data_IF_565431870011
#
_entry.id   IF_565431870011
#
_cell.length_a   1.000
_cell.length_b   1.000
_cell.length_c   1.000
_cell.angle_alpha   90.00
_cell.angle_beta   90.00
_cell.angle_gamma   90.00
#
_symmetry.space_group_name_H-M   'P 1'
#
loop_
_entity.id
_entity.type
_entity.pdbx_description
1 polymer ?
#
# COMPACT_ATOMS: atom_id res chain seq x y z
N UNK A 1 -59.47 -37.54 47.44
CA UNK A 1 -59.10 -37.53 46.10
C UNK A 1 -58.06 -36.18 46.44
N UNK A 2 -56.63 -36.36 46.70
CA UNK A 2 -55.56 -35.24 46.37
C UNK A 2 -54.96 -35.13 45.26
N UNK A 3 -54.93 -34.30 44.18
CA UNK A 3 -54.16 -34.36 42.89
C UNK A 3 -53.42 -33.66 43.10
N UNK A 4 -51.73 -33.78 43.21
CA UNK A 4 -50.71 -33.26 43.19
C UNK A 4 -50.35 -33.12 41.63
N UNK A 5 -50.23 -32.04 41.32
CA UNK A 5 -49.50 -31.05 40.20
C UNK A 5 -48.29 -30.70 40.21
N UNK A 6 -46.73 -31.59 39.58
CA UNK A 6 -46.03 -31.44 39.64
C UNK A 6 -45.45 -30.06 38.60
N UNK A 7 -45.09 -29.22 38.94
CA UNK A 7 -44.56 -28.13 38.36
C UNK A 7 -43.62 -28.62 37.90
N UNK A 8 -43.00 -29.17 36.71
CA UNK A 8 -41.80 -28.87 36.11
C UNK A 8 -41.26 -27.51 35.55
N UNK A 9 -40.16 -27.25 36.03
CA UNK A 9 -39.87 -25.64 35.39
C UNK A 9 -38.69 -26.77 34.62
N UNK A 10 -38.81 -25.78 33.40
CA UNK A 10 -38.01 -26.23 32.07
C UNK A 10 -37.00 -24.59 32.09
N UNK A 11 -35.73 -24.89 32.76
CA UNK A 11 -34.91 -23.87 32.47
C UNK A 11 -34.07 -23.88 31.34
N UNK A 12 -34.83 -23.16 30.38
CA UNK A 12 -33.77 -22.92 29.31
C UNK A 12 -33.05 -22.55 29.31
N UNK A 13 -31.43 -22.50 29.17
CA UNK A 13 -30.16 -22.34 29.53
C UNK A 13 -29.46 -21.88 27.79
N UNK A 14 -30.34 -20.59 27.02
CA UNK A 14 -29.98 -19.49 26.33
C UNK A 14 -28.39 -19.56 26.60
N UNK A 15 -27.58 -20.31 25.55
CA UNK A 15 -25.78 -20.56 25.74
C UNK A 15 -25.89 -18.79 24.32
N UNK A 16 -25.89 -17.72 24.85
CA UNK A 16 -25.80 -16.59 23.89
C UNK A 16 -23.92 -16.76 23.32
N UNK A 17 -24.68 -17.59 22.38
CA UNK A 17 -22.95 -17.53 21.71
C UNK A 17 -22.86 -15.98 20.90
N UNK A 18 -21.79 -15.57 21.97
CA UNK A 18 -21.53 -14.09 21.09
C UNK A 18 -20.27 -14.91 19.85
N UNK A 19 -20.71 -14.77 19.21
CA UNK A 19 -19.65 -14.80 17.75
C UNK A 19 -18.57 -13.36 18.28
N UNK A 20 -17.35 -13.82 18.88
CA UNK A 20 -16.18 -12.76 18.42
C UNK A 20 -16.16 -12.62 17.40
N UNK A 21 -16.62 -11.27 16.31
CA UNK A 21 -16.13 -11.43 15.22
C UNK A 21 -14.37 -10.69 15.47
N UNK A 22 -13.56 -12.06 15.05
CA UNK A 22 -12.45 -11.97 15.10
C UNK A 22 -12.03 -10.77 13.76
N UNK A 23 -10.82 -10.20 14.48
CA UNK A 23 -10.20 -9.42 13.72
C UNK A 23 -9.65 -9.60 12.23
N UNK A 24 -10.08 -9.17 10.59
CA UNK A 24 -9.46 -9.20 9.79
C UNK A 24 -8.38 -9.38 9.81
N UNK A 25 -7.27 -10.57 9.18
CA UNK A 25 -6.24 -10.77 8.97
C UNK A 25 -5.82 -9.26 8.30
N UNK A 26 -4.01 -9.06 9.23
CA UNK A 26 -3.03 -8.31 8.24
C UNK A 26 -1.93 -8.86 7.86
N UNK A 27 -1.76 -8.41 6.07
CA UNK A 27 -0.62 -8.77 5.61
C UNK A 27 0.11 -7.47 5.69
N UNK A 28 1.69 -7.62 6.14
CA UNK A 28 2.89 -6.55 5.60
C UNK A 28 3.54 -7.11 4.76
N UNK A 29 3.83 -5.48 3.74
CA UNK A 29 4.81 -5.84 2.62
C UNK A 29 6.00 -4.87 3.36
N UNK A 30 7.41 -5.36 3.67
CA UNK A 30 8.45 -4.25 4.15
C UNK A 30 8.65 -2.98 2.89
N UNK A 31 9.85 -2.36 3.30
CA UNK A 31 10.12 -1.50 2.53
C UNK A 31 11.96 -1.74 1.77
N UNK A 32 12.13 -0.82 1.11
CA UNK A 32 13.79 -1.22 0.28
C UNK A 32 14.64 -1.27 1.23
N UNK A 33 15.77 -2.05 1.31
CA UNK A 33 17.12 -2.26 2.31
C UNK A 33 16.46 -3.21 3.78
N UNK A 34 15.29 -3.44 3.67
CA UNK A 34 14.89 -4.12 4.91
C UNK A 34 14.09 -5.34 4.34
N UNK A 35 13.10 -6.28 6.17
CA UNK A 35 12.76 -7.54 5.66
C UNK A 35 12.18 -7.48 6.38
N UNK A 36 11.47 -8.98 6.80
CA UNK A 36 10.43 -9.45 7.74
C UNK A 36 10.90 -9.12 8.95
N UNK A 37 11.68 -9.14 9.18
CA UNK A 37 12.45 -9.08 10.96
C UNK A 37 12.29 -7.72 11.46
N UNK A 38 12.46 -6.75 10.51
CA UNK A 38 12.46 -5.23 10.75
C UNK A 38 10.68 -5.37 10.64
N UNK A 39 9.68 -5.97 10.66
CA UNK A 39 8.22 -5.35 10.50
C UNK A 39 7.87 -6.30 11.62
N UNK A 40 8.59 -7.48 12.59
CA UNK A 40 7.83 -7.95 13.43
C UNK A 40 7.06 -7.00 14.46
N UNK A 41 8.19 -6.10 15.01
CA UNK A 41 7.36 -5.24 16.34
C UNK A 41 6.43 -4.94 16.05
N UNK A 42 5.99 -4.01 14.97
CA UNK A 42 4.79 -3.78 13.94
C UNK A 42 3.64 -4.91 14.33
N UNK A 43 3.91 -6.15 13.60
CA UNK A 43 3.32 -7.20 13.57
C UNK A 43 2.40 -7.45 15.25
N UNK A 44 3.90 -7.65 16.18
CA UNK A 44 3.51 -7.95 17.47
C UNK A 44 2.62 -6.92 18.22
N UNK A 45 2.57 -5.86 17.82
CA UNK A 45 1.82 -4.43 18.33
C UNK A 45 0.27 -4.62 17.82
N UNK A 46 0.33 -5.01 16.40
CA UNK A 46 -1.11 -5.48 15.85
C UNK A 46 -1.71 -6.60 16.93
N UNK A 47 -0.62 -7.48 17.36
CA UNK A 47 -1.47 -8.59 17.81
C UNK A 47 -1.96 -8.44 19.21
N UNK A 48 -0.98 -7.92 19.82
CA UNK A 48 -1.52 -7.03 21.27
C UNK A 48 -2.77 -6.32 21.37
N UNK A 49 -2.75 -5.12 20.99
CA UNK A 49 -3.68 -4.70 20.81
C UNK A 49 -4.99 -4.81 19.90
N UNK A 50 -5.53 -5.66 19.09
CA UNK A 50 -6.04 -6.82 18.25
C UNK A 50 -6.08 -7.76 18.79
N UNK A 51 -5.99 -8.53 19.72
CA UNK A 51 -5.98 -10.06 20.20
C UNK A 51 -6.62 -11.14 19.32
N UNK A 52 -5.50 -11.86 18.70
CA UNK A 52 -6.49 -13.09 17.28
C UNK A 52 -6.40 -13.10 16.94
N UNK A 53 -5.51 -11.43 16.27
CA UNK A 53 -5.23 -10.80 14.71
C UNK A 53 -4.49 -11.77 13.81
N UNK A 54 -4.69 -12.32 12.77
CA UNK A 54 -3.68 -13.18 12.28
C UNK A 54 -3.16 -12.32 11.26
N UNK A 55 -1.29 -12.05 12.03
CA UNK A 55 -0.84 -11.18 10.68
C UNK A 55 0.54 -12.15 9.61
N UNK A 56 0.44 -12.12 8.19
CA UNK A 56 1.52 -12.73 7.70
C UNK A 56 2.38 -11.33 7.31
N UNK A 57 3.56 -11.39 7.81
CA UNK A 57 4.99 -10.31 7.40
C UNK A 57 5.75 -11.21 6.27
N UNK A 58 5.79 -10.66 4.90
CA UNK A 58 6.24 -11.49 3.55
C UNK A 58 8.08 -11.18 4.34
N UNK A 59 8.33 -12.59 4.05
CA UNK A 59 9.81 -12.79 4.22
C UNK A 59 10.70 -12.03 2.53
N UNK A 60 9.67 -12.58 1.39
CA UNK A 60 10.19 -12.26 0.56
C UNK A 60 11.24 -10.82 -0.06
N UNK A 61 12.47 -10.85 -0.77
CA UNK A 61 13.00 -9.47 -1.17
C UNK A 61 13.74 -9.27 -0.14
N UNK A 62 13.75 -9.55 0.83
CA UNK A 62 14.50 -9.15 2.16
C UNK A 62 16.12 -8.26 1.93
N UNK A 63 16.42 -7.19 2.77
CA UNK A 63 17.89 -6.59 2.51
C UNK A 63 18.08 -6.26 0.89
N UNK A 64 19.17 -6.69 0.32
CA UNK A 64 19.51 -6.41 -1.07
C UNK A 64 18.75 -6.71 -2.14
N UNK A 65 18.10 -7.80 -1.61
CA UNK A 65 17.27 -8.51 -2.81
C UNK A 65 15.89 -7.49 -3.21
N UNK A 66 15.36 -6.53 -2.01
CA UNK A 66 14.32 -5.31 -2.29
C UNK A 66 14.69 -4.29 -3.46
N UNK A 67 15.47 -3.98 -3.63
CA UNK A 67 16.07 -3.73 -4.97
C UNK A 67 15.92 -4.71 -6.30
N UNK A 68 15.27 -5.39 -6.05
CA UNK A 68 15.21 -6.27 -7.68
C UNK A 68 14.12 -5.63 -8.50
N UNK A 69 13.85 -5.62 -9.50
CA UNK A 69 12.54 -5.29 -10.27
C UNK A 69 11.50 -4.97 -9.46
N UNK A 70 10.72 -3.83 -9.54
CA UNK A 70 9.93 -4.12 -9.04
C UNK A 70 8.49 -5.12 -9.39
N UNK A 71 8.04 -4.92 -10.78
CA UNK A 71 7.56 -6.06 -11.39
C UNK A 71 7.60 -7.58 -10.63
N UNK A 72 8.70 -7.71 -11.05
CA UNK A 72 8.87 -9.11 -10.13
C UNK A 72 8.45 -9.15 -8.47
N UNK A 73 9.09 -8.44 -8.25
CA UNK A 73 8.29 -8.31 -6.60
C UNK A 73 6.88 -8.53 -6.47
N UNK A 74 6.22 -7.72 -7.28
CA UNK A 74 4.64 -7.51 -7.34
C UNK A 74 4.35 -8.72 -7.98
N UNK A 75 4.91 -9.69 -8.62
CA UNK A 75 3.96 -10.93 -9.26
C UNK A 75 4.41 -12.46 -8.24
N UNK A 76 5.95 -12.05 -7.64
CA UNK A 76 6.15 -13.36 -6.54
C UNK A 76 5.20 -12.97 -5.07
N UNK A 77 4.93 -11.36 -4.63
CA UNK A 77 4.46 -11.57 -3.62
C UNK A 77 3.32 -11.35 -3.58
N UNK A 78 2.63 -11.15 -4.75
CA UNK A 78 1.21 -11.07 -4.93
C UNK A 78 0.74 -12.59 -5.09
N UNK A 79 1.70 -13.57 -5.41
CA UNK A 79 1.52 -14.81 -5.21
C UNK A 79 1.04 -15.02 -4.12
N UNK A 80 1.91 -14.92 -3.15
CA UNK A 80 1.98 -15.51 -2.27
C UNK A 80 0.87 -15.23 -0.97
N UNK A 81 0.31 -13.79 -1.72
CA UNK A 81 -0.71 -13.17 -1.07
C UNK A 81 -1.90 -13.59 -1.30
N UNK A 82 -2.15 -13.53 -2.54
CA UNK A 82 -3.43 -14.31 -3.10
C UNK A 82 -3.53 -15.79 -2.18
N UNK A 83 -2.77 -16.46 -2.34
CA UNK A 83 -2.53 -17.70 -1.85
C UNK A 83 -3.18 -17.88 -0.06
N UNK A 84 -2.53 -16.90 0.69
CA UNK A 84 -3.37 -16.33 1.43
C UNK A 84 -4.22 -16.18 1.95
N UNK A 85 -4.70 -14.91 0.93
CA UNK A 85 -6.44 -14.69 1.04
C UNK A 85 -7.51 -15.69 0.81
N UNK A 86 -6.78 -16.90 -0.18
CA UNK A 86 -7.86 -18.04 -0.39
C UNK A 86 -8.30 -18.78 1.03
N UNK A 87 -7.57 -18.43 2.37
CA UNK A 87 -7.79 -18.83 3.29
C UNK A 87 -8.88 -18.22 4.05
N UNK A 88 -9.02 -16.73 3.74
CA UNK A 88 -9.42 -16.15 4.40
C UNK A 88 -10.70 -15.25 3.81
N UNK A 89 -11.55 -15.89 3.62
CA UNK A 89 -12.81 -15.32 2.31
C UNK A 89 -13.61 -14.20 2.83
N UNK A 90 -13.71 -13.95 3.80
CA UNK A 90 -14.01 -12.93 4.80
C UNK A 90 -12.83 -11.20 4.64
N UNK A 91 -12.12 -11.38 3.57
CA UNK A 91 -11.23 -10.18 3.50
C UNK A 91 -9.75 -10.56 4.59
N UNK A 92 -9.34 -9.23 3.37
CA UNK A 92 -7.54 -8.78 5.00
C UNK A 92 -7.46 -8.00 4.43
N UNK A 93 -6.69 -6.99 5.71
CA UNK A 93 -6.18 -5.61 5.55
C UNK A 93 -4.77 -6.08 4.82
N UNK A 94 -4.19 -5.09 4.65
CA UNK A 94 -2.69 -4.91 3.97
C UNK A 94 -2.09 -3.28 4.64
N UNK A 95 -0.64 -3.57 4.75
CA UNK A 95 0.31 -3.15 4.99
C UNK A 95 1.25 -2.83 4.31
N UNK A 96 1.51 -1.53 3.44
CA UNK A 96 2.61 -1.84 2.75
C UNK A 96 3.45 -0.59 3.00
N UNK A 97 4.83 -0.66 3.90
CA UNK A 97 5.89 0.20 4.55
C UNK A 97 7.11 0.88 3.29
N UNK A 98 7.03 2.29 3.21
CA UNK A 98 8.10 2.57 2.56
C UNK A 98 7.73 2.13 0.76
N UNK A 99 9.15 1.68 0.08
CA UNK A 99 8.46 1.10 -1.25
C UNK A 99 7.47 -0.07 -1.19
N UNK A 100 7.52 -0.94 -0.08
CA UNK A 100 6.33 -1.69 0.36
C UNK A 100 4.65 -1.61 -0.19
N UNK A 101 5.09 0.10 0.17
CA UNK A 101 3.00 0.76 -0.35
C UNK A 101 3.20 0.53 -1.96
N UNK A 102 4.27 0.81 -2.48
CA UNK A 102 4.04 1.19 -3.72
C UNK A 102 4.08 -0.71 -4.51
N UNK A 103 4.74 -1.55 -3.83
CA UNK A 103 4.47 -2.98 -4.48
C UNK A 103 3.10 -3.76 -3.73
N UNK A 104 2.38 -2.94 -2.64
CA UNK A 104 0.91 -3.18 -2.57
C UNK A 104 0.33 -3.27 -3.22
N UNK A 105 0.24 -1.61 -3.88
CA UNK A 105 -0.75 -1.00 -4.73
C UNK A 105 -0.74 -1.64 -5.73
N UNK A 106 1.03 -2.16 -6.23
CA UNK A 106 0.77 -2.80 -7.84
C UNK A 106 0.01 -4.19 -7.81
N UNK A 107 0.08 -4.41 -6.81
CA UNK A 107 -0.38 -6.45 -6.52
C UNK A 107 -1.86 -5.93 -6.58
N UNK A 108 -2.84 -4.71 -5.82
CA UNK A 108 -4.11 -4.48 -5.90
C UNK A 108 -4.80 -4.25 -7.12
N UNK A 109 -3.81 -3.43 -8.12
CA UNK A 109 -3.82 -3.40 -9.69
C UNK A 109 -3.89 -4.51 -10.01
N UNK A 110 -2.57 -5.28 -9.98
CA UNK A 110 -2.38 -5.97 -10.91
C UNK A 110 -3.51 -7.48 -10.95
N UNK A 111 -4.06 -7.92 -10.05
CA UNK A 111 -4.86 -8.73 -8.92
C UNK A 111 -6.29 -8.26 -8.87
N UNK A 112 -6.94 -7.75 -10.02
CA UNK A 112 -8.59 -7.69 -9.32
C UNK A 112 -9.37 -7.88 -8.60
N UNK A 113 -8.87 -9.72 -8.19
CA UNK A 113 -9.61 -10.40 -8.05
C UNK A 113 -9.72 -10.61 -6.54
N UNK A 114 -8.63 -9.80 -5.57
CA UNK A 114 -8.06 -9.77 -4.09
C UNK A 114 -9.44 -9.20 -3.01
N UNK A 115 -8.95 -9.75 -2.05
CA UNK A 115 -10.11 -9.51 -0.97
C UNK A 115 -10.11 -8.30 -0.09
N UNK A 116 -8.87 -7.71 -0.67
CA UNK A 116 -8.29 -6.53 0.48
C UNK A 116 -9.72 -5.89 0.98
N UNK A 117 -9.30 -5.04 1.71
CA UNK A 117 -10.47 -4.34 2.67
C UNK A 117 -9.77 -2.96 2.57
N UNK A 118 -9.09 -3.34 3.91
CA UNK A 118 -7.99 -1.99 3.81
C UNK A 118 -6.69 -2.03 3.86
N UNK A 119 -6.40 -1.29 2.28
CA UNK A 119 -4.93 -0.79 2.33
C UNK A 119 -4.51 0.30 3.09
N UNK A 120 -3.36 0.10 3.82
CA UNK A 120 -2.43 1.17 4.63
C UNK A 120 -1.25 1.69 3.99
N UNK A 121 -1.24 2.27 3.50
CA UNK A 121 -0.08 2.99 2.87
C UNK A 121 0.74 3.72 3.72
N UNK A 122 1.95 3.65 4.17
CA UNK A 122 2.87 3.42 5.21
C UNK A 122 4.50 4.32 4.56
N UNK A 123 3.99 5.83 4.28
CA UNK A 123 5.08 6.62 4.31
C UNK A 123 5.92 5.97 2.90
N UNK A 124 4.97 5.55 2.49
CA UNK A 124 5.14 5.10 0.75
C UNK A 124 5.80 5.78 -0.46
N UNK A 125 6.43 6.07 -1.42
CA UNK A 125 6.60 7.03 -2.32
C UNK A 125 5.50 6.74 -3.42
N UNK A 126 4.36 6.83 -3.04
CA UNK A 126 3.00 7.26 -3.92
C UNK A 126 2.90 7.78 -5.47
N UNK A 127 3.62 8.86 -5.29
CA UNK A 127 4.46 9.61 -6.68
C UNK A 127 5.40 9.79 -7.25
N UNK A 128 5.68 8.51 -6.66
CA UNK A 128 7.69 8.54 -6.72
C UNK A 128 8.69 9.17 -6.10
N UNK A 129 9.74 8.86 -6.14
CA UNK A 129 10.69 10.23 -5.41
C UNK A 129 11.76 10.76 -6.27
N UNK A 130 11.95 12.17 -5.64
CA UNK A 130 13.13 12.86 -6.11
C UNK A 130 13.75 13.31 -5.30
N UNK A 131 14.95 12.89 -4.59
CA UNK A 131 15.67 13.46 -3.91
C UNK A 131 16.59 13.00 -3.28
N UNK A 132 18.03 13.80 -2.65
CA UNK A 132 19.21 12.73 -2.95
C UNK A 132 19.54 12.21 -1.20
N UNK A 133 18.45 12.48 -0.32
CA UNK A 133 19.14 12.01 0.94
C UNK A 133 18.91 10.21 0.88
N UNK A 134 17.59 9.75 0.43
CA UNK A 134 17.46 8.33 0.21
C UNK A 134 18.33 8.29 -1.00
N UNK A 135 19.13 8.44 -2.13
CA UNK A 135 20.13 8.20 -3.04
C UNK A 135 21.17 8.04 -2.91
N UNK A 136 21.61 8.77 -1.71
CA UNK A 136 22.67 8.28 -0.13
C UNK A 136 22.92 7.17 0.16
N UNK A 137 21.57 6.62 0.70
CA UNK A 137 21.92 5.38 1.24
C UNK A 137 22.38 4.15 -0.20
N UNK A 138 22.35 4.58 -1.30
CA UNK A 138 22.81 3.65 -2.52
C UNK A 138 23.92 3.55 -3.14
N UNK A 139 24.08 5.35 -3.35
CA UNK A 139 24.89 5.86 -4.37
C UNK A 139 25.75 7.33 -3.28
N UNK A 140 26.14 7.16 -2.71
CA UNK A 140 26.95 8.39 -1.85
C UNK A 140 27.29 9.64 -2.52
N UNK A 141 27.76 8.62 -3.84
CA UNK A 141 28.14 9.98 -5.06
C UNK A 141 27.25 11.11 -5.54
N UNK A 142 26.19 10.03 -5.61
CA UNK A 142 25.05 10.59 -6.76
C UNK A 142 24.10 11.69 -6.22
N UNK A 143 24.51 12.94 -7.09
CA UNK A 143 23.75 14.20 -7.20
C UNK A 143 22.38 14.22 -7.97
N UNK A 144 21.20 14.26 -6.91
CA UNK A 144 19.59 14.37 -7.51
C UNK A 144 19.79 14.84 -9.15
N UNK A 145 20.72 15.91 -9.36
CA UNK A 145 20.05 16.36 -10.96
C UNK A 145 20.73 15.27 -11.63
N UNK A 146 22.08 14.63 -11.50
CA UNK A 146 22.93 13.54 -11.99
C UNK A 146 21.70 11.94 -12.10
N UNK A 147 20.87 11.89 -11.04
CA UNK A 147 19.96 10.39 -10.38
C UNK A 147 19.65 9.80 -12.08
N UNK A 148 19.28 10.73 -12.66
CA UNK A 148 18.21 10.34 -14.39
C UNK A 148 18.97 9.79 -14.63
N UNK A 149 20.63 10.23 -15.37
CA UNK A 149 21.57 9.48 -16.59
C UNK A 149 21.11 8.19 -15.99
N UNK A 150 21.68 7.73 -14.57
CA UNK A 150 21.69 6.35 -14.01
C UNK A 150 20.16 5.75 -14.15
N UNK A 151 19.17 6.32 -13.91
CA UNK A 151 17.43 5.80 -13.65
C UNK A 151 16.71 5.92 -14.90
N UNK A 152 16.62 6.48 -15.55
CA UNK A 152 16.79 6.37 -17.34
C UNK A 152 17.33 6.03 -18.17
N UNK A 153 17.59 4.95 -17.42
CA UNK A 153 18.64 3.73 -18.57
C UNK A 153 18.24 2.47 -18.21
N UNK A 154 18.38 1.54 -19.20
CA UNK A 154 18.04 0.40 -19.19
C UNK A 154 18.33 -0.29 -18.10
N UNK A 155 19.94 -0.35 -17.92
CA UNK A 155 20.37 -0.81 -16.14
C UNK A 155 19.91 -0.30 -15.02
N UNK A 156 19.61 1.18 -15.33
CA UNK A 156 18.82 1.61 -14.11
C UNK A 156 17.58 1.43 -13.67
N UNK A 157 16.98 0.67 -15.16
CA UNK A 157 15.24 -0.08 -14.39
C UNK A 157 15.17 -1.25 -14.48
N UNK A 158 16.58 -2.10 -13.94
CA UNK A 158 16.47 -3.18 -13.66
C UNK A 158 16.78 -2.90 -12.09
N UNK A 159 16.72 -1.99 -11.73
CA UNK A 159 16.78 -1.47 -9.80
C UNK A 159 15.00 -1.00 -9.44
N UNK A 160 14.96 -1.43 -8.37
CA UNK A 160 13.21 -1.17 -7.82
C UNK A 160 13.23 0.30 -7.89
N UNK A 161 14.60 1.32 -7.00
CA UNK A 161 14.48 2.91 -7.04
C UNK A 161 14.31 3.07 -8.20
N UNK A 162 15.12 2.77 -9.07
CA UNK A 162 14.78 3.86 -10.75
C UNK A 162 13.57 3.22 -11.15
N UNK A 163 12.88 2.27 -10.74
CA UNK A 163 11.28 1.56 -11.45
C UNK A 163 10.39 2.97 -10.62
N UNK A 164 10.46 4.19 -9.43
CA UNK A 164 9.85 5.04 -8.99
C UNK A 164 10.26 6.06 -8.97
N UNK A 165 11.90 6.31 -9.55
CA UNK A 165 12.10 7.82 -9.91
C UNK A 165 11.16 8.89 -10.57
N UNK A 166 11.22 9.66 -10.12
CA UNK A 166 9.72 10.80 -10.83
C UNK A 166 10.87 11.91 -10.87
N UNK A 167 11.49 12.28 -11.68
CA UNK A 167 12.30 13.42 -11.72
C UNK A 167 11.72 14.73 -12.70
N UNK A 168 11.19 15.32 -12.01
CA UNK A 168 10.15 16.60 -12.64
C UNK A 168 10.82 17.59 -13.62
N UNK A 169 12.41 17.60 -14.30
CA UNK A 169 12.78 18.24 -15.03
C UNK A 169 13.32 17.11 -16.17
N UNK A 170 12.69 15.78 -15.85
CA UNK A 170 13.32 14.90 -17.10
C UNK A 170 12.41 14.07 -17.45
N UNK A 171 10.61 14.36 -17.85
CA UNK A 171 9.69 13.65 -17.34
C UNK A 171 9.60 13.11 -18.93
N UNK A 172 9.90 13.47 -20.00
CA UNK A 172 10.32 13.10 -21.56
C UNK A 172 10.85 11.37 -21.38
N UNK A 173 11.99 11.81 -20.52
CA UNK A 173 12.87 10.54 -19.98
C UNK A 173 12.13 9.27 -19.27
N UNK A 174 11.26 10.05 -18.36
CA UNK A 174 10.45 9.40 -17.22
C UNK A 174 9.82 8.42 -18.13
N UNK A 175 9.08 8.82 -18.85
CA UNK A 175 7.84 8.47 -20.03
C UNK A 175 8.23 7.47 -20.58
N UNK A 176 9.68 7.51 -21.27
CA UNK A 176 10.49 6.26 -21.95
C UNK A 176 11.17 5.30 -21.73
N UNK A 177 11.88 5.36 -20.57
CA UNK A 177 12.60 4.40 -19.72
C UNK A 177 11.82 4.13 -19.20
N UNK A 178 10.85 4.73 -17.84
CA UNK A 178 10.22 4.24 -16.47
C UNK A 178 9.73 2.95 -16.87
N UNK A 179 9.83 2.02 -16.08
CA UNK A 179 9.15 0.36 -16.56
C UNK A 179 8.17 0.63 -15.57
N UNK A 180 7.63 0.83 -14.31
CA UNK A 180 6.44 0.59 -13.33
C UNK A 180 5.99 1.97 -13.11
N UNK A 181 6.19 3.10 -12.23
CA UNK A 181 5.70 4.09 -12.07
C UNK A 181 4.67 4.60 -12.63
N UNK A 182 5.05 5.15 -13.90
CA UNK A 182 3.85 5.52 -15.28
C UNK A 182 3.03 4.78 -15.12
N UNK A 183 3.49 3.68 -15.62
CA UNK A 183 2.02 2.45 -15.95
C UNK A 183 1.43 2.05 -14.69
N UNK A 184 2.20 1.74 -13.20
CA UNK A 184 0.98 1.48 -12.24
C UNK A 184 0.06 2.97 -11.93
N UNK A 185 0.54 4.44 -11.87
CA UNK A 185 -0.25 5.38 -12.35
C UNK A 185 -1.31 5.75 -13.71
N UNK A 186 -1.08 4.67 -13.92
CA UNK A 186 -2.18 4.88 -15.60
C UNK A 186 -1.99 5.67 -16.36
N UNK A 187 -0.74 6.41 -16.39
CA UNK A 187 -0.54 7.45 -17.46
C UNK A 187 0.17 7.13 -18.85
N UNK A 188 0.68 5.59 -18.88
CA UNK A 188 0.59 4.62 -19.68
C UNK A 188 -0.12 3.75 -19.77
N UNK A 189 -1.38 3.88 -20.93
CA UNK A 189 -2.02 2.83 -20.77
C UNK A 189 -1.40 1.31 -21.88
N UNK A 190 -2.06 0.39 -21.23
CA UNK A 190 -2.05 -1.15 -21.40
C UNK A 190 -3.14 -1.85 -21.70
N UNK A 191 -2.85 -3.09 -21.83
CA UNK A 191 -3.88 -4.01 -21.29
C UNK A 191 -4.67 -4.15 -20.50
N UNK A 192 -3.46 -3.61 -19.55
CA UNK A 192 -4.19 -4.03 -18.16
C UNK A 192 -4.39 -3.06 -17.27
N UNK A 193 -4.63 -1.15 -17.76
CA UNK A 193 -4.98 -0.58 -17.64
C UNK A 193 -6.89 -0.42 -17.15
N UNK A 194 -7.58 -1.32 -17.26
CA UNK A 194 -9.15 -1.88 -16.46
C UNK A 194 -8.60 -2.35 -15.78
N UNK A 195 -7.80 -3.17 -15.30
CA UNK A 195 -7.81 -4.04 -14.33
C UNK A 195 -7.15 -3.41 -13.08
N UNK A 196 -6.80 -2.38 -13.67
CA UNK A 196 -5.83 -1.33 -11.96
C UNK A 196 -6.90 -0.49 -11.41
N UNK A 197 -7.91 0.27 -12.22
CA UNK A 197 -8.81 0.83 -11.58
C UNK A 197 -9.81 -0.19 -11.14
N UNK A 198 -10.54 -1.46 -11.34
CA UNK A 198 -11.46 -2.43 -10.40
C UNK A 198 -10.73 -3.00 -9.08
N UNK A 199 -9.05 -3.00 -9.56
CA UNK A 199 -8.42 -3.78 -8.16
C UNK A 199 -8.66 -2.21 -7.07
N UNK A 200 -8.02 -1.17 -7.61
CA UNK A 200 -8.42 -0.10 -6.52
C UNK A 200 -9.48 0.47 -5.89
N UNK A 201 -10.66 0.66 -7.40
CA UNK A 201 -11.77 0.58 -6.27
C UNK A 201 -12.38 -0.77 -5.63
N UNK A 202 -11.75 -1.98 -5.44
CA UNK A 202 -12.68 -2.36 -4.52
C UNK A 202 -11.92 -2.35 -3.45
N UNK A 203 -11.33 -1.81 -2.98
CA UNK A 203 -10.97 -1.22 -1.98
C UNK A 203 -12.01 -1.01 -0.63
N UNK A 204 -12.32 -0.89 0.66
CA UNK A 204 -13.57 -0.04 0.92
C UNK A 204 -12.86 0.69 2.12
N UNK A 205 -11.44 0.99 2.10
CA UNK A 205 -10.47 2.09 2.27
C UNK A 205 -8.81 1.85 1.84
N UNK A 206 -8.08 2.79 1.58
CA UNK A 206 -7.41 3.27 1.25
C UNK A 206 -6.74 4.53 2.68
N UNK A 207 -5.83 4.20 3.23
CA UNK A 207 -5.07 5.09 4.28
C UNK A 207 -3.62 5.24 4.18
N UNK A 208 -3.35 6.70 3.73
CA UNK A 208 -2.56 7.19 3.40
C UNK A 208 -1.57 7.80 4.74
N UNK A 209 -0.72 7.11 5.07
CA UNK A 209 0.15 7.77 6.09
C UNK A 209 1.47 8.27 5.56
N UNK A 210 2.17 9.84 6.18
CA UNK A 210 3.47 10.39 5.98
C UNK A 210 3.89 11.77 6.72
N UNK A 211 4.52 12.10 6.42
CA UNK A 211 4.58 13.40 7.46
C UNK A 211 6.28 13.84 6.87
N UNK A 212 5.76 15.57 7.64
CA UNK A 212 7.05 16.73 6.98
C UNK A 212 8.16 15.82 7.62
N UNK A 213 8.46 14.89 8.67
CA UNK A 213 9.23 15.25 9.45
C UNK A 213 9.68 13.83 8.66
N UNK A 214 9.46 13.20 7.78
CA UNK A 214 10.12 11.57 7.06
C UNK A 214 11.63 12.70 6.31
N UNK A 215 12.60 12.15 6.56
CA UNK A 215 14.17 12.88 6.09
C UNK A 215 14.37 12.24 4.71
N UNK A 216 13.81 10.88 4.50
CA UNK A 216 13.71 9.82 3.21
C UNK A 216 12.69 10.16 1.80
N UNK A 217 11.95 10.04 2.01
CA UNK A 217 10.89 10.69 1.28
C UNK A 217 10.63 11.65 0.88
N UNK A 218 10.81 12.25 -0.85
CA UNK A 218 10.92 13.57 -0.95
C UNK A 218 10.00 13.28 -2.22
N UNK A 219 9.12 14.39 -2.72
CA UNK A 219 8.48 15.06 -1.51
C UNK A 219 7.93 13.89 -0.62
N UNK A 220 7.78 14.70 0.79
CA UNK A 220 7.12 13.79 1.74
C UNK A 220 5.59 13.63 1.50
N UNK A 221 5.03 14.50 0.80
CA UNK A 221 3.43 14.33 0.25
C UNK A 221 3.67 13.23 -1.01
N UNK A 222 4.57 13.26 -0.87
CA UNK A 222 4.48 11.30 -2.12
C UNK A 222 3.89 10.81 -1.46
N UNK A 223 4.04 10.23 -0.13
CA UNK A 223 3.12 9.22 0.88
C UNK A 223 1.36 9.80 0.74
N UNK A 224 1.17 10.99 0.47
CA UNK A 224 -0.34 11.33 0.11
C UNK A 224 -0.85 11.48 -1.33
N UNK A 225 0.08 10.66 -2.46
CA UNK A 225 -0.17 11.43 -3.89
C UNK A 225 0.11 12.33 -4.47
N UNK A 226 1.25 13.56 -3.87
CA UNK A 226 1.53 15.22 -4.10
C UNK A 226 3.12 14.72 -4.51
N UNK A 227 3.12 15.22 -5.29
CA UNK A 227 4.14 15.05 -6.48
C UNK A 227 5.13 16.59 -6.93
N UNK A 228 6.24 16.95 -7.51
CA UNK A 228 6.85 17.98 -7.75
C UNK A 228 5.96 17.96 -8.73
N UNK A 229 6.02 19.68 -9.25
CA UNK A 229 6.01 20.02 -10.83
C UNK A 229 7.07 20.21 -11.35
N UNK A 230 7.47 21.36 -12.33
CA UNK A 230 8.61 21.28 -12.90
C UNK A 230 9.43 22.65 -12.03
N UNK A 231 8.83 23.37 -11.04
CA UNK A 231 9.61 24.15 -10.42
C UNK A 231 10.24 23.79 -9.50
N UNK A 232 9.51 22.21 -9.60
CA UNK A 232 9.81 21.58 -8.03
C UNK A 232 8.76 22.21 -6.56
N UNK A 233 7.64 22.41 -7.05
CA UNK A 233 6.46 22.88 -6.17
C UNK A 233 5.74 21.73 -5.95
N UNK A 234 5.52 21.32 -5.24
CA UNK A 234 4.81 20.61 -4.97
C UNK A 234 2.91 20.56 -4.91
N UNK A 235 2.69 19.79 -6.00
CA UNK A 235 1.15 19.52 -6.54
C UNK A 235 0.49 18.72 -5.60
N UNK A 236 -0.36 19.03 -5.44
CA UNK A 236 -1.15 18.05 -4.19
C UNK A 236 -2.18 16.90 -4.69
N UNK A 237 -2.44 15.80 -4.34
CA UNK A 237 -2.73 14.74 -5.09
C UNK A 237 -4.33 15.41 -6.05
N UNK A 238 -5.18 15.71 -5.64
CA UNK A 238 -6.71 16.39 -5.71
C UNK A 238 -6.06 17.41 -7.36
N UNK A 239 -5.01 17.79 -7.78
CA UNK A 239 -4.54 18.54 -8.57
C UNK A 239 -3.63 18.24 -9.49
N UNK A 240 -3.04 16.49 -9.96
CA UNK A 240 -2.76 15.75 -10.21
C UNK A 240 -3.90 15.37 -11.54
N UNK A 241 -2.52 15.01 -13.06
CA UNK A 241 -3.37 14.36 -13.81
C UNK A 241 -4.33 13.23 -13.40
N UNK A 242 -3.69 12.39 -12.96
CA UNK A 242 -4.25 11.06 -12.97
C UNK A 242 -5.35 11.00 -11.96
N UNK A 243 -5.40 12.15 -11.15
CA UNK A 243 -6.44 12.02 -9.86
C UNK A 243 -7.70 12.52 -11.06
N UNK A 244 -7.59 13.82 -11.48
CA UNK A 244 -8.52 14.40 -12.42
C UNK A 244 -8.76 13.70 -13.31
N UNK A 245 -8.29 12.68 -14.12
CA UNK A 245 -8.43 11.56 -14.88
C UNK A 245 -9.58 10.14 -14.14
N UNK A 246 -9.11 10.47 -12.97
CA UNK A 246 -9.20 9.06 -12.42
C UNK A 246 -8.80 7.78 -12.77
N UNK A 247 -7.44 8.13 -13.31
CA UNK A 247 -6.73 6.87 -14.07
C UNK A 247 -7.04 5.53 -13.79
N UNK A 248 -6.41 5.42 -12.12
CA UNK A 248 -6.45 4.25 -11.07
C UNK A 248 -7.69 4.08 -9.66
N UNK A 249 -8.72 4.81 -10.59
CA UNK A 249 -9.93 4.77 -9.32
C UNK A 249 -9.38 5.90 -8.12
N UNK A 250 -8.67 6.06 -7.75
CA UNK A 250 -8.32 7.11 -6.63
C UNK A 250 -9.38 8.17 -6.26
N UNK A 251 -9.73 8.64 -7.74
CA UNK A 251 -11.02 9.80 -7.45
C UNK A 251 -12.41 8.90 -6.71
N UNK A 252 -12.09 8.04 -7.48
CA UNK A 252 -13.44 7.41 -7.31
C UNK A 252 -13.15 7.17 -5.59
N UNK A 253 -12.15 6.33 -4.95
CA UNK A 253 -12.16 5.77 -3.65
C UNK A 253 -12.23 7.36 -2.76
N UNK A 254 -11.63 8.55 -3.45
CA UNK A 254 -11.78 9.42 -2.28
C UNK A 254 -13.34 10.00 -1.99
N UNK A 255 -13.87 9.57 -2.89
CA UNK A 255 -15.73 10.16 -3.02
C UNK A 255 -16.56 9.19 -1.95
N UNK A 256 -16.27 7.75 -2.68
CA UNK A 256 -17.22 6.47 -1.56
C UNK A 256 -17.05 6.80 -0.63
N UNK A 257 -16.01 7.23 0.46
CA UNK A 257 -15.47 7.29 1.87
C UNK A 257 -17.58 8.14 2.01
N UNK A 258 -17.76 7.49 2.89
CA UNK A 258 -19.46 7.91 3.61
C UNK A 258 -19.06 9.58 4.09
N UNK A 259 -19.67 10.57 4.13
CA UNK A 259 -19.73 11.63 5.22
C UNK A 259 -19.53 11.07 7.10
N UNK A 260 -19.02 10.72 7.21
CA UNK A 260 -18.36 10.04 8.68
C UNK A 260 -18.05 11.38 9.46
N UNK A 261 -19.10 11.49 10.69
CA UNK A 261 -18.48 12.99 11.46
C UNK A 261 -17.42 13.06 12.26
N UNK A 262 -16.48 13.83 12.33
CA UNK A 262 -15.05 14.07 12.62
C UNK A 262 -15.80 13.21 13.86
N UNK A 263 -14.86 12.01 14.24
CA UNK A 263 -14.58 11.17 15.29
C UNK A 263 -13.65 11.98 15.85
N UNK A 264 -13.13 12.25 16.80
CA UNK A 264 -12.42 13.69 17.43
C UNK A 264 -10.85 12.35 17.60
N UNK A 265 -10.98 11.37 17.80
CA UNK A 265 -10.08 10.22 17.56
C UNK A 265 -9.30 9.72 16.92
N UNK A 266 -8.79 10.59 15.25
CA UNK A 266 -7.82 10.16 14.42
C UNK A 266 -7.42 11.20 14.25
N UNK A 267 -5.85 10.94 14.64
CA UNK A 267 -4.82 11.97 14.38
C UNK A 267 -4.82 11.40 12.99
N UNK A 268 -5.16 12.45 12.11
CA UNK A 268 -4.34 12.76 10.53
C UNK A 268 -3.91 13.69 10.98
N UNK A 269 -2.37 13.49 10.68
CA UNK A 269 -0.80 14.16 10.63
C UNK A 269 0.04 13.71 9.44
#
# INVERSE_FOLDING_TARGET
MYSWYLKINIVCITFAISSVIGYKPVIIIHGVLSGNISMIPMAKRIEEVHPGTKVFVTDRFGGWSSLRPMWHQVLEIGSDILDFMVFHPDGVNLIGYSQGGLLARGILQQYPEHNVHTFISLSAPQCGQYGTKFLHLFFPTLACETAYELFYSMVGQHTSVGNYWNDPHHQKLFFEYSNYLPFLNNLIVTERSGSYKKGMTKLTKMVLIGGPDDGVITPWQSSQFGCFDSNETVVNMKDQGFYKNDSFGLRTLDKDVPCRPPDNNVIWS
#
